data_IF_043567158990
#
_entry.id   IF_043567158990
#
_cell.length_a   1.000
_cell.length_b   1.000
_cell.length_c   1.000
_cell.angle_alpha   90.00
_cell.angle_beta   90.00
_cell.angle_gamma   90.00
#
_symmetry.space_group_name_H-M   'P 1'
#
loop_
_entity.id
_entity.type
_entity.pdbx_description
1 polymer ?
#
# COMPACT_ATOMS: atom_id res chain seq x y z
N UNK A 1 -17.90 12.86 12.85
CA UNK A 1 -18.63 11.76 11.57
C UNK A 1 -18.86 10.83 12.73
N UNK A 2 -17.46 9.58 12.88
CA UNK A 2 -17.68 8.48 13.73
C UNK A 2 -18.22 8.25 14.54
N UNK A 3 -17.83 9.48 15.95
CA UNK A 3 -18.92 9.62 16.56
C UNK A 3 -20.17 9.89 16.87
N UNK A 4 -20.47 10.88 15.83
CA UNK A 4 -22.14 11.10 15.86
C UNK A 4 -22.79 9.99 15.20
N UNK A 5 -22.49 9.07 14.47
CA UNK A 5 -22.58 7.84 13.77
C UNK A 5 -22.84 6.68 14.98
N UNK A 6 -21.87 6.62 15.29
CA UNK A 6 -22.40 6.22 17.06
C UNK A 6 -23.01 5.89 17.73
N UNK A 7 -23.46 7.48 18.34
CA UNK A 7 -24.49 8.03 19.10
C UNK A 7 -26.13 7.47 18.62
N UNK A 8 -25.89 7.71 17.12
CA UNK A 8 -27.20 7.77 16.49
C UNK A 8 -27.37 6.12 16.45
N UNK A 9 -26.45 5.18 16.48
CA UNK A 9 -26.55 3.70 16.35
C UNK A 9 -27.12 2.89 17.87
N UNK A 10 -26.24 3.72 19.06
CA UNK A 10 -26.24 3.49 20.11
C UNK A 10 -27.62 3.86 20.66
N UNK A 11 -28.55 4.95 20.00
CA UNK A 11 -29.93 5.64 20.60
C UNK A 11 -30.83 4.82 19.74
N UNK A 12 -30.82 3.68 19.35
CA UNK A 12 -31.76 2.92 18.34
C UNK A 12 -31.71 2.03 19.41
N UNK A 13 -32.85 1.04 19.35
CA UNK A 13 -33.87 -0.09 19.72
C UNK A 13 -32.53 -1.58 19.69
N UNK A 14 -32.10 -2.39 19.95
CA UNK A 14 -30.77 -3.34 19.32
C UNK A 14 -31.57 -4.38 18.05
N UNK A 15 -32.76 -4.07 17.87
CA UNK A 15 -33.52 -4.80 16.70
C UNK A 15 -33.33 -3.84 15.44
N UNK A 16 -33.39 -3.12 15.79
CA UNK A 16 -33.28 -1.76 14.87
C UNK A 16 -31.49 -1.19 14.31
N UNK A 17 -30.75 -1.61 15.26
CA UNK A 17 -29.24 -1.16 14.96
C UNK A 17 -28.69 -2.18 13.85
N UNK A 18 -27.71 -1.60 13.55
CA UNK A 18 -26.81 -2.58 12.27
C UNK A 18 -26.27 -2.80 13.04
N UNK A 19 -26.13 -4.72 12.53
CA UNK A 19 -25.20 -5.71 13.38
C UNK A 19 -23.87 -5.55 14.05
N UNK A 20 -23.69 -4.70 12.87
CA UNK A 20 -22.07 -4.60 13.07
C UNK A 20 -21.59 -3.87 14.08
N UNK A 21 -22.70 -2.40 14.68
CA UNK A 21 -22.56 -1.46 15.31
C UNK A 21 -23.21 -2.51 17.03
N UNK A 22 -24.02 -2.84 16.89
CA UNK A 22 -24.44 -3.65 17.96
C UNK A 22 -23.16 -4.28 18.47
N UNK A 23 -22.39 -5.48 17.74
CA UNK A 23 -21.05 -5.80 17.68
C UNK A 23 -19.54 -5.43 17.95
N UNK A 24 -19.98 -4.16 17.38
CA UNK A 24 -18.33 -3.19 18.17
C UNK A 24 -18.85 -2.41 19.23
N UNK A 25 -20.07 -2.21 19.90
CA UNK A 25 -20.57 -1.92 21.22
C UNK A 25 -20.04 -2.80 22.34
N UNK A 26 -20.43 -4.53 21.96
CA UNK A 26 -19.80 -5.37 22.61
C UNK A 26 -18.92 -5.21 23.38
N UNK A 27 -17.61 -5.91 21.84
CA UNK A 27 -16.30 -5.39 21.80
C UNK A 27 -15.96 -4.10 22.60
N UNK A 28 -16.30 -3.09 22.66
CA UNK A 28 -15.52 -2.33 23.88
C UNK A 28 -16.32 -2.27 25.08
N UNK A 29 -17.47 -3.09 25.63
CA UNK A 29 -18.04 -2.97 26.96
C UNK A 29 -17.23 -4.29 27.40
N UNK A 30 -17.14 -5.63 26.50
CA UNK A 30 -16.36 -6.59 27.09
C UNK A 30 -15.54 -7.17 26.55
N UNK A 31 -14.40 -7.81 27.30
CA UNK A 31 -12.87 -8.21 27.18
C UNK A 31 -12.35 -7.34 25.88
N UNK A 32 -11.92 -6.18 26.21
CA UNK A 32 -11.75 -4.96 25.83
C UNK A 32 -10.26 -5.04 25.14
N UNK A 33 -9.37 -6.10 26.18
CA UNK A 33 -7.68 -6.39 25.86
C UNK A 33 -7.59 -7.48 24.88
N UNK A 34 -8.59 -8.54 24.71
CA UNK A 34 -8.48 -9.47 23.95
C UNK A 34 -8.14 -9.36 22.69
N UNK A 35 -7.43 -9.94 22.27
CA UNK A 35 -6.36 -9.79 20.88
C UNK A 35 -7.91 -9.84 19.76
N UNK A 36 -9.17 -10.61 19.60
CA UNK A 36 -9.65 -10.80 18.65
C UNK A 36 -10.85 -9.24 19.06
N UNK A 37 -11.14 -9.15 19.95
CA UNK A 37 -12.34 -8.04 20.48
C UNK A 37 -11.09 -6.53 19.83
N UNK A 38 -9.69 -6.44 20.11
CA UNK A 38 -8.98 -5.63 19.38
C UNK A 38 -8.87 -5.57 17.88
N UNK A 39 -9.04 -6.90 17.43
CA UNK A 39 -8.88 -6.95 15.70
C UNK A 39 -9.93 -6.47 14.99
N UNK A 40 -11.29 -6.77 15.97
CA UNK A 40 -12.19 -6.58 15.06
C UNK A 40 -12.47 -5.10 15.37
N UNK A 41 -12.67 -4.29 16.65
CA UNK A 41 -12.48 -2.54 16.48
C UNK A 41 -11.82 -2.33 15.73
N UNK A 42 -10.60 -2.56 15.20
CA UNK A 42 -9.22 -2.08 14.28
C UNK A 42 -10.01 -2.11 12.76
N UNK A 43 -10.49 -3.45 12.65
CA UNK A 43 -11.35 -3.65 11.06
C UNK A 43 -12.50 -2.48 10.94
N UNK A 44 -13.26 -2.67 12.02
CA UNK A 44 -14.47 -1.94 12.13
C UNK A 44 -14.46 -0.69 11.88
N UNK A 45 -13.42 0.13 12.65
CA UNK A 45 -12.78 1.56 12.75
C UNK A 45 -11.95 1.91 10.83
N UNK A 46 -11.16 0.98 10.43
CA UNK A 46 -10.68 0.65 9.33
C UNK A 46 -11.52 0.61 8.39
N UNK A 47 -12.62 0.22 8.26
CA UNK A 47 -13.98 0.31 6.83
C UNK A 47 -14.52 1.28 7.12
N UNK A 48 -14.95 1.60 8.26
CA UNK A 48 -15.96 3.06 8.47
C UNK A 48 -15.02 4.30 7.94
N UNK A 49 -13.58 3.98 7.91
CA UNK A 49 -12.99 5.29 7.56
C UNK A 49 -12.58 5.00 5.87
N UNK A 50 -12.31 4.12 5.08
CA UNK A 50 -12.10 3.82 3.92
C UNK A 50 -13.60 4.46 3.21
N UNK A 51 -14.65 3.76 3.95
CA UNK A 51 -15.57 4.17 3.14
C UNK A 51 -16.15 5.72 3.33
N UNK A 52 -15.71 6.28 3.99
CA UNK A 52 -15.70 7.80 4.06
C UNK A 52 -14.96 8.46 3.37
N UNK A 53 -13.59 8.26 3.04
CA UNK A 53 -12.58 8.64 2.47
C UNK A 53 -11.94 7.20 1.38
N UNK A 54 -13.25 7.34 0.38
CA UNK A 54 -12.66 6.04 -0.49
C UNK A 54 -11.41 6.34 -1.25
N UNK A 55 -10.81 7.70 -1.25
CA UNK A 55 -9.18 7.79 -2.31
C UNK A 55 -8.15 7.41 -1.42
N UNK A 56 -8.38 7.10 -0.05
CA UNK A 56 -7.17 6.48 0.69
C UNK A 56 -7.07 5.30 0.58
N UNK A 57 -6.36 5.10 -0.35
CA UNK A 57 -5.57 3.46 -0.86
C UNK A 57 -4.83 2.77 0.51
N UNK A 58 -5.41 1.78 1.04
CA UNK A 58 -4.24 0.65 1.77
C UNK A 58 -2.76 0.51 0.98
N UNK A 59 -2.17 1.26 2.20
CA UNK A 59 -0.39 1.10 2.21
C UNK A 59 -0.23 -0.17 2.03
N UNK A 60 0.57 -0.94 0.53
CA UNK A 60 0.68 -1.97 0.56
C UNK A 60 1.97 -2.51 2.03
N UNK A 61 1.47 -3.64 2.34
CA UNK A 61 2.34 -4.44 3.70
C UNK A 61 3.63 -4.97 3.03
N UNK A 62 3.83 -4.96 1.47
CA UNK A 62 5.25 -5.62 1.30
C UNK A 62 5.93 -4.36 0.45
N UNK A 63 7.14 -4.36 1.32
CA UNK A 63 8.00 -2.96 1.06
C UNK A 63 8.82 -3.20 -0.51
N UNK A 64 8.82 -4.74 -0.27
CA UNK A 64 9.92 -5.10 -1.19
C UNK A 64 9.31 -5.56 -2.22
N UNK A 65 10.19 -6.27 -3.72
CA UNK A 65 9.86 -7.16 -4.62
C UNK A 65 9.93 -8.64 -4.12
N UNK A 66 9.41 -9.46 -4.50
CA UNK A 66 9.55 -10.94 -4.38
C UNK A 66 10.45 -11.41 -5.34
N UNK A 67 11.17 -12.41 -5.14
CA UNK A 67 11.78 -13.01 -6.37
C UNK A 67 11.30 -13.23 -7.44
N UNK A 68 10.23 -13.71 -7.79
CA UNK A 68 9.36 -13.99 -8.51
C UNK A 68 9.17 -12.83 -9.58
N UNK A 69 8.67 -11.60 -8.53
CA UNK A 69 8.20 -10.50 -9.15
C UNK A 69 9.27 -9.32 -9.39
N UNK A 70 10.92 -9.53 -8.88
CA UNK A 70 12.23 -8.64 -9.38
C UNK A 70 12.51 -9.75 -10.96
N UNK A 71 12.27 -10.94 -11.17
CA UNK A 71 12.72 -11.67 -12.39
C UNK A 71 11.85 -11.55 -13.36
N UNK A 72 10.41 -11.12 -13.25
CA UNK A 72 9.27 -10.45 -14.31
C UNK A 72 9.97 -9.19 -14.65
N UNK A 73 10.23 -8.11 -13.89
CA UNK A 73 10.51 -6.90 -13.84
C UNK A 73 11.77 -7.09 -14.61
N UNK A 74 12.86 -7.48 -14.51
CA UNK A 74 14.21 -7.73 -14.86
C UNK A 74 13.99 -8.41 -16.40
N UNK A 75 13.08 -8.96 -16.74
CA UNK A 75 12.51 -9.69 -18.17
C UNK A 75 12.04 -8.94 -18.96
N UNK A 76 11.23 -7.96 -18.42
CA UNK A 76 10.43 -7.19 -19.13
C UNK A 76 11.38 -6.10 -19.42
N UNK A 77 11.78 -5.57 -19.03
CA UNK A 77 12.95 -4.28 -18.59
C UNK A 77 14.29 -4.84 -19.47
N UNK A 78 14.55 -6.00 -19.79
CA UNK A 78 15.91 -6.54 -20.66
C UNK A 78 16.98 -6.56 -19.80
N UNK A 79 17.48 -6.04 -18.35
CA UNK A 79 18.01 -5.81 -17.70
C UNK A 79 18.10 -4.27 -18.02
N UNK A 80 17.84 -3.53 -18.45
CA UNK A 80 18.19 -2.09 -19.16
C UNK A 80 17.58 -1.35 -18.00
N UNK A 81 18.69 -0.28 -17.59
CA UNK A 81 17.92 0.82 -16.54
C UNK A 81 16.82 1.52 -17.12
N UNK A 82 15.78 1.32 -16.20
CA UNK A 82 14.31 2.87 -16.74
C UNK A 82 14.95 4.27 -16.04
N UNK A 83 15.71 4.39 -15.00
CA UNK A 83 15.75 5.95 -14.45
C UNK A 83 15.96 6.73 -15.45
N UNK A 84 17.27 6.24 -15.73
CA UNK A 84 17.98 7.31 -16.75
C UNK A 84 18.30 8.82 -16.45
N UNK A 85 18.52 8.49 -15.04
CA UNK A 85 18.75 10.10 -13.93
C UNK A 85 20.10 10.24 -14.51
N UNK A 86 21.23 8.84 -14.22
CA UNK A 86 22.93 9.14 -13.90
C UNK A 86 23.16 8.63 -15.10
N UNK A 87 22.35 7.32 -16.05
CA UNK A 87 22.95 6.47 -17.35
C UNK A 87 21.67 7.20 -18.20
N UNK A 88 22.26 6.65 -19.19
CA UNK A 88 21.13 7.10 -20.77
C UNK A 88 20.64 5.43 -20.93
N UNK A 89 20.39 4.69 -19.67
CA UNK A 89 19.82 3.54 -20.03
C UNK A 89 20.48 2.20 -20.20
N UNK A 90 21.62 1.83 -19.25
CA UNK A 90 23.07 1.12 -18.93
C UNK A 90 22.38 -0.31 -18.77
N UNK A 91 22.77 -1.02 -19.24
CA UNK A 91 22.57 -2.72 -19.26
C UNK A 91 23.65 -3.26 -18.52
N UNK A 92 22.11 -4.14 -17.25
CA UNK A 92 22.60 -4.42 -15.96
C UNK A 92 22.46 -5.94 -15.55
N UNK A 93 23.31 -6.72 -15.37
CA UNK A 93 23.62 -8.15 -14.75
C UNK A 93 22.37 -8.17 -13.55
N UNK A 94 22.02 -9.54 -13.58
CA UNK A 94 20.74 -10.02 -12.59
C UNK A 94 21.76 -9.58 -10.95
N UNK A 95 22.71 -9.72 -10.80
CA UNK A 95 23.67 -9.63 -9.80
C UNK A 95 24.01 -7.77 -9.46
N UNK A 96 23.64 -7.51 -9.91
CA UNK A 96 23.90 -5.84 -9.88
C UNK A 96 23.03 -4.79 -10.18
N UNK A 97 21.74 -5.11 -9.86
CA UNK A 97 20.53 -4.33 -10.42
C UNK A 97 19.77 -3.91 -9.42
N UNK A 98 19.02 -3.02 -9.43
CA UNK A 98 18.10 -2.77 -7.75
C UNK A 98 17.03 -2.80 -8.60
N UNK A 99 15.19 -3.38 -7.67
CA UNK A 99 14.15 -3.44 -8.42
C UNK A 99 13.94 -2.10 -7.59
N UNK A 100 13.50 -1.07 -8.70
CA UNK A 100 13.06 0.20 -7.48
C UNK A 100 11.46 0.50 -8.33
N UNK A 101 11.06 1.55 -7.54
CA UNK A 101 9.34 1.40 -7.68
C UNK A 101 9.05 2.70 -8.69
N UNK A 102 8.32 2.62 -9.50
CA UNK A 102 7.95 3.98 -10.28
C UNK A 102 7.35 4.63 -9.15
N UNK A 103 6.33 4.87 -8.58
CA UNK A 103 5.72 5.06 -7.46
C UNK A 103 6.15 5.33 -6.19
N UNK A 104 7.29 5.72 -5.86
CA UNK A 104 7.52 5.31 -4.21
C UNK A 104 6.94 4.59 -3.39
N UNK A 105 7.13 3.49 -2.82
CA UNK A 105 6.29 2.90 -1.44
C UNK A 105 6.13 3.90 -0.31
N UNK A 106 6.60 4.57 -0.02
CA UNK A 106 6.89 6.05 0.82
C UNK A 106 5.73 6.77 0.48
N UNK A 107 5.23 6.79 -1.25
CA UNK A 107 3.69 7.86 -1.32
C UNK A 107 2.73 6.83 -1.77
N UNK A 108 2.89 5.68 -1.41
CA UNK A 108 1.65 4.86 -1.62
C UNK A 108 1.79 4.00 -2.81
N UNK A 109 3.07 3.81 -3.39
CA UNK A 109 3.44 2.79 -4.62
C UNK A 109 2.96 1.14 -3.98
N UNK A 110 2.82 0.28 -4.61
CA UNK A 110 2.43 -0.98 -4.26
C UNK A 110 3.65 -1.99 -4.87
N UNK A 111 4.09 -2.89 -4.07
CA UNK A 111 5.35 -3.61 -4.88
C UNK A 111 4.74 -4.48 -5.81
N UNK A 112 4.16 -4.26 -6.79
CA UNK A 112 3.67 -5.28 -8.45
C UNK A 112 4.75 -5.14 -9.14
N UNK A 113 4.65 -6.05 -9.75
CA UNK A 113 5.27 -5.74 -11.31
C UNK A 113 5.43 -4.52 -12.14
N UNK A 114 4.01 -4.05 -12.08
CA UNK A 114 3.99 -2.63 -13.23
C UNK A 114 4.27 -1.66 -12.83
N UNK A 115 4.16 -1.54 -11.18
CA UNK A 115 4.78 -0.45 -10.35
C UNK A 115 6.81 -0.54 -10.25
N UNK A 116 7.33 -1.81 -10.90
CA UNK A 116 8.97 -2.07 -10.49
C UNK A 116 9.21 -1.79 -11.56
N UNK A 117 10.82 -1.30 -11.44
CA UNK A 117 11.26 -0.98 -12.74
C UNK A 117 13.25 -1.52 -12.41
N UNK A 118 13.86 -1.53 -13.52
CA UNK A 118 15.35 -2.45 -13.60
C UNK A 118 15.74 -0.14 -12.94
N UNK A 119 16.73 -0.54 -12.46
CA UNK A 119 17.52 0.93 -11.80
C UNK A 119 19.14 0.15 -11.73
N UNK A 120 19.45 1.10 -12.12
CA UNK A 120 21.60 0.94 -11.60
C UNK A 120 21.59 1.51 -10.43
N UNK A 121 22.67 1.19 -9.50
CA UNK A 121 23.01 1.59 -8.05
C UNK A 121 23.17 3.39 -8.93
N UNK A 122 23.79 3.87 -8.99
CA UNK A 122 23.77 5.31 -9.34
C UNK A 122 22.35 6.03 -9.71
N UNK A 123 21.71 5.30 -10.36
CA UNK A 123 20.07 6.00 -10.89
C UNK A 123 19.23 5.91 -9.69
N UNK A 124 19.51 4.53 -9.35
CA UNK A 124 18.66 4.63 -7.81
C UNK A 124 18.99 5.39 -6.41
N UNK A 125 20.37 5.47 -6.08
CA UNK A 125 20.58 6.50 -5.25
C UNK A 125 20.39 7.77 -5.38
N UNK A 126 20.84 8.71 -7.27
CA UNK A 126 20.26 9.95 -7.23
C UNK A 126 18.43 10.03 -7.44
N UNK A 127 17.73 9.17 -7.50
CA UNK A 127 16.19 9.34 -7.00
C UNK A 127 15.76 9.12 -5.85
N UNK A 128 16.18 8.46 -4.81
CA UNK A 128 15.94 8.69 -3.59
C UNK A 128 14.35 8.61 -3.28
N UNK A 129 13.63 8.87 -2.32
CA UNK A 129 12.50 8.70 -1.96
C UNK A 129 11.39 9.78 -2.52
N UNK A 130 12.18 11.05 -3.35
CA UNK A 130 11.53 12.28 -3.30
C UNK A 130 11.62 12.22 -5.39
N UNK A 131 11.73 11.56 -6.31
CA UNK A 131 11.27 11.55 -6.88
C UNK A 131 10.41 11.42 -8.05
N UNK A 132 9.81 12.73 -8.73
CA UNK A 132 8.34 11.80 -9.13
C UNK A 132 8.79 11.23 -10.30
N UNK A 133 7.15 10.39 -10.59
CA UNK A 133 7.60 9.16 -11.29
C UNK A 133 7.57 9.90 -13.04
N UNK A 134 8.61 9.54 -13.48
CA UNK A 134 8.64 10.02 -15.43
C UNK A 134 7.82 8.87 -16.13
N UNK A 135 7.17 9.26 -16.71
CA UNK A 135 6.22 8.86 -17.90
C UNK A 135 6.98 7.41 -18.60
N UNK A 136 6.58 6.46 -18.23
CA UNK A 136 7.42 5.26 -19.33
C UNK A 136 6.93 5.79 -20.75
N UNK A 137 8.27 5.70 -21.67
CA UNK A 137 8.53 5.59 -22.67
C UNK A 137 7.70 4.49 -23.51
N UNK A 138 6.32 4.57 -23.73
CA UNK A 138 5.60 3.59 -25.20
C UNK A 138 6.79 4.06 -26.28
N UNK A 139 7.50 2.72 -26.63
CA UNK A 139 7.38 2.24 -28.01
C UNK A 139 6.39 3.14 -29.17
#
# INVERSE_FOLDING_TARGET
>A
AFEATRRQQDARPEDEAEADWVSYREKISHSTDAADSIRFRMEFLLRHLLERFPTLSRKDNQRGFTHIQKLAIFRRDKGICQLRLKCEGVKITWDDWHADHVQAWSRGGKSTVENGQVACSACNMSKGAGAAPQPLAVP
#
